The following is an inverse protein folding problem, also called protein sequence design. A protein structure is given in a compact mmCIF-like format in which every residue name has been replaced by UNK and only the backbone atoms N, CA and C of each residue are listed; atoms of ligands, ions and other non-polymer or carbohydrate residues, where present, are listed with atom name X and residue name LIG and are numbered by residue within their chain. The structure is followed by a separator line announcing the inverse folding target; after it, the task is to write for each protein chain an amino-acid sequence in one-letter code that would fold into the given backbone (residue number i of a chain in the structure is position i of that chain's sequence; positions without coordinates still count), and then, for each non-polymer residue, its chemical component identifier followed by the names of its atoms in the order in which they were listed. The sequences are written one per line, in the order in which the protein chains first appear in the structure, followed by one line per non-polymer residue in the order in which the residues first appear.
data_IF_353276711888
#
_entry.id   IF_353276711888
#
_cell.length_a   1.000
_cell.length_b   1.000
_cell.length_c   1.000
_cell.angle_alpha   90.00
_cell.angle_beta   90.00
_cell.angle_gamma   90.00
#
_symmetry.space_group_name_H-M   'P 1'
#
loop_
_entity.id
_entity.type
_entity.pdbx_description
1 polymer ?
#
# COMPACT_ATOMS: atom_id res chain seq x y z
N UNK A 1 27.73 -10.19 6.31
CA UNK A 1 27.04 -10.06 5.05
C UNK A 1 25.46 -10.40 5.08
N UNK A 2 24.88 -11.66 6.24
CA UNK A 2 23.68 -11.99 6.87
C UNK A 2 22.85 -10.73 7.15
N UNK A 3 23.90 -10.04 8.19
CA UNK A 3 23.04 -8.82 8.99
C UNK A 3 22.86 -7.68 8.23
N UNK A 4 23.46 -7.36 6.90
CA UNK A 4 22.99 -6.56 6.17
C UNK A 4 22.10 -6.71 5.22
N UNK A 5 21.78 -7.94 4.71
CA UNK A 5 20.72 -8.52 3.78
C UNK A 5 19.45 -8.75 4.92
N UNK A 6 19.07 -8.97 6.21
CA UNK A 6 18.40 -8.64 7.13
C UNK A 6 17.74 -7.19 7.64
N UNK A 7 19.08 -6.31 7.97
CA UNK A 7 18.78 -4.83 7.32
C UNK A 7 18.16 -4.22 5.87
N UNK A 8 18.42 -4.65 5.55
CA UNK A 8 17.56 -4.38 3.34
C UNK A 8 16.38 -5.00 3.69
N UNK A 9 15.75 -6.05 4.44
CA UNK A 9 14.60 -6.51 4.29
C UNK A 9 13.80 -6.33 5.69
N UNK A 10 14.18 -5.77 6.06
CA UNK A 10 13.42 -4.72 7.44
C UNK A 10 12.86 -3.53 6.77
N UNK A 11 14.06 -2.88 6.07
CA UNK A 11 13.61 -1.38 5.17
C UNK A 11 12.73 -1.89 4.17
N UNK A 12 12.86 -2.81 3.64
CA UNK A 12 11.48 -3.16 2.46
C UNK A 12 10.78 -3.79 2.74
N UNK A 13 10.55 -4.46 4.12
CA UNK A 13 9.52 -4.52 4.86
C UNK A 13 8.49 -3.56 5.29
N UNK A 14 9.24 -2.20 5.97
CA UNK A 14 8.52 -1.53 6.16
C UNK A 14 7.87 -0.92 5.29
N UNK A 15 8.06 -0.71 4.11
CA UNK A 15 7.39 -0.14 2.64
C UNK A 15 6.73 -0.81 2.40
N UNK A 16 6.76 -2.21 2.48
CA UNK A 16 5.47 -3.28 2.04
C UNK A 16 4.50 -3.42 2.97
N UNK A 17 4.81 -2.99 4.26
CA UNK A 17 4.05 -2.79 5.13
C UNK A 17 2.89 -1.73 4.60
N UNK A 18 3.44 -0.36 4.67
CA UNK A 18 2.92 0.62 4.64
C UNK A 18 2.16 0.49 3.07
N UNK A 19 2.22 0.21 2.05
CA UNK A 19 1.54 -0.09 0.91
C UNK A 19 0.26 -1.08 1.10
N UNK A 20 0.20 -1.97 2.04
CA UNK A 20 -0.13 -3.20 2.31
C UNK A 20 -1.39 -2.88 3.12
N UNK A 21 -1.40 -1.73 3.90
CA UNK A 21 -2.16 -1.98 4.91
C UNK A 21 -3.46 -0.98 4.72
N UNK A 22 -3.45 -0.12 3.49
CA UNK A 22 -3.91 0.60 2.73
C UNK A 22 -4.79 -0.19 2.09
N UNK A 23 -4.08 -0.64 1.06
CA UNK A 23 -5.23 -2.01 0.48
C UNK A 23 -5.82 -3.05 1.03
N UNK A 24 -5.65 -3.17 2.31
CA UNK A 24 -6.21 -4.16 3.33
C UNK A 24 -6.87 -3.65 4.27
N UNK A 25 -7.06 -2.22 4.54
CA UNK A 25 -8.11 -1.86 4.74
C UNK A 25 -9.34 -1.31 4.17
N UNK A 26 -9.26 -1.04 3.02
CA UNK A 26 -10.20 -1.13 1.43
C UNK A 26 -10.97 -2.09 1.55
N UNK A 27 -10.35 -3.52 1.14
CA UNK A 27 -10.66 -4.45 0.96
C UNK A 27 -11.23 -5.23 2.18
N UNK A 28 -11.11 -5.59 3.32
CA UNK A 28 -11.19 -5.43 4.74
C UNK A 28 -12.54 -5.13 5.14
N UNK A 29 -13.20 -3.51 4.61
CA UNK A 29 -14.51 -3.21 5.14
C UNK A 29 -14.99 -3.11 3.81
N UNK A 30 -14.90 -2.59 2.40
CA UNK A 30 -15.71 -3.04 1.47
C UNK A 30 -15.88 -4.31 0.82
N UNK A 31 -15.07 -5.15 0.85
CA UNK A 31 -14.84 -6.74 0.28
C UNK A 31 -14.90 -6.11 -1.11
N UNK A 32 -14.08 -5.36 -1.60
CA UNK A 32 -13.83 -4.69 -2.94
C UNK A 32 -12.11 -4.67 -3.06
N UNK A 33 -12.17 -5.45 -4.22
CA UNK A 33 -10.18 -5.77 -4.36
C UNK A 33 -10.08 -4.42 -5.70
N UNK A 34 -9.48 -3.93 -4.77
CA UNK A 34 -8.77 -2.36 -5.32
C UNK A 34 -7.83 -2.56 -6.34
N UNK A 35 -7.92 -2.97 -7.97
CA UNK A 35 -6.82 -2.99 -8.46
C UNK A 35 -6.78 -1.85 -9.26
N UNK A 36 -7.00 -0.73 -9.10
CA UNK A 36 -6.59 0.95 -9.08
C UNK A 36 -5.05 1.28 -8.11
N UNK A 37 -4.97 0.37 -6.67
CA UNK A 37 -4.26 0.45 -5.52
C UNK A 37 -2.75 0.50 -5.99
N UNK A 38 -2.39 -0.48 -7.75
CA UNK A 38 -0.82 -0.43 -7.92
C UNK A 38 -0.86 0.93 -8.68
N UNK A 39 -1.80 1.70 -9.56
CA UNK A 39 -1.25 2.78 -10.01
C UNK A 39 -1.87 4.09 -9.43
N UNK A 40 -2.24 3.94 -8.15
CA UNK A 40 -2.24 5.01 -6.86
C UNK A 40 -0.63 5.29 -6.20
N UNK A 41 -0.21 4.07 -6.07
CA UNK A 41 1.26 4.17 -5.64
C UNK A 41 2.33 4.71 -6.54
N UNK A 42 2.44 4.21 -7.82
CA UNK A 42 3.05 5.04 -8.74
C UNK A 42 2.53 6.22 -9.20
N UNK A 43 1.12 6.99 -9.09
CA UNK A 43 0.79 8.06 -9.11
C UNK A 43 1.67 9.22 -8.03
N UNK A 44 1.57 8.77 -6.74
CA UNK A 44 2.13 8.98 -5.66
C UNK A 44 3.59 9.35 -5.90
N UNK A 45 4.52 8.30 -6.58
CA UNK A 45 5.57 8.60 -6.67
C UNK A 45 6.26 9.64 -7.88
N UNK A 46 5.21 9.85 -8.82
CA UNK A 46 5.44 10.46 -9.85
C UNK A 46 5.03 11.77 -9.44
N UNK A 47 3.84 12.44 -8.55
CA UNK A 47 3.49 13.83 -8.05
C UNK A 47 4.54 13.85 -7.07
N UNK A 48 5.14 12.90 -6.29
CA UNK A 48 6.88 13.13 -5.69
C UNK A 48 7.85 13.73 -6.30
N UNK A 49 7.98 12.84 -7.41
CA UNK A 49 9.12 13.28 -8.35
C UNK A 49 9.16 14.69 -8.96
N UNK A 50 8.38 15.08 -10.07
CA UNK A 50 7.80 15.99 -10.31
C UNK A 50 7.70 17.44 -9.36
N UNK A 51 7.08 17.17 -8.13
CA UNK A 51 7.33 18.36 -7.08
C UNK A 51 9.01 18.30 -7.09
N UNK A 52 9.65 17.15 -7.05
CA UNK A 52 11.17 17.55 -6.83
C UNK A 52 11.93 18.28 -7.89
N UNK A 53 11.65 17.71 -9.05
CA UNK A 53 12.46 17.91 -10.41
C UNK A 53 12.30 19.17 -10.81
N UNK A 54 10.91 19.57 -10.86
CA UNK A 54 10.25 21.11 -11.44
C UNK A 54 10.01 21.91 -10.04
N UNK A 55 9.89 21.96 -8.87
CA UNK A 55 9.57 23.17 -7.76
C UNK A 55 10.36 23.09 -7.28
N UNK A 56 11.38 22.32 -7.26
CA UNK A 56 12.67 21.95 -6.38
C UNK A 56 12.31 21.83 -4.77
N UNK A 57 10.55 21.11 -4.59
CA UNK A 57 10.50 20.62 -2.69
C UNK A 57 10.77 19.51 -2.59
N UNK A 58 11.47 19.01 -1.71
CA UNK A 58 12.41 17.95 -0.72
C UNK A 58 11.13 17.10 -1.22
N UNK A 59 11.39 16.02 -1.65
CA UNK A 59 10.69 14.52 -1.73
C UNK A 59 10.23 14.06 -0.34
N UNK A 60 10.62 14.63 0.78
CA UNK A 60 9.97 13.83 2.32
C UNK A 60 8.97 14.47 2.27
N UNK A 61 8.74 16.22 2.30
CA UNK A 61 7.77 16.91 2.77
C UNK A 61 6.55 17.16 1.24
N UNK A 62 6.75 16.37 0.45
CA UNK A 62 5.80 15.90 -0.74
C UNK A 62 5.11 14.37 -0.32
N UNK A 63 5.57 14.03 0.81
CA UNK A 63 4.25 12.17 1.02
C UNK A 63 3.39 12.89 1.99
N UNK A 64 3.27 13.66 3.01
CA UNK A 64 1.88 14.17 3.08
C UNK A 64 0.68 14.63 1.98
N UNK A 65 1.40 15.47 1.32
CA UNK A 65 0.93 16.09 -0.21
C UNK A 65 0.23 15.24 -1.02
N UNK A 66 1.34 14.52 -1.62
CA UNK A 66 1.35 13.13 -2.55
C UNK A 66 -0.39 12.16 -1.41
N UNK A 67 -0.01 11.85 -0.33
CA UNK A 67 -1.09 11.40 0.29
C UNK A 67 -2.54 12.24 0.13
N UNK A 68 -2.60 13.38 0.70
CA UNK A 68 -3.85 14.11 0.59
C UNK A 68 -4.44 14.40 -1.02
N UNK A 69 -3.75 14.06 -2.47
CA UNK A 69 -4.27 14.51 -3.36
C UNK A 69 -4.94 13.46 -3.53
N UNK A 70 -3.55 12.07 -3.19
CA UNK A 70 -4.65 10.70 -3.74
C UNK A 70 -5.86 10.42 -2.70
N UNK A 71 -6.18 11.04 -1.41
CA UNK A 71 -7.31 10.75 -0.59
C UNK A 71 -7.85 11.32 -1.94
N UNK A 72 -7.98 13.00 -2.07
CA UNK A 72 -9.22 13.67 -2.86
C UNK A 72 -9.26 12.75 -3.98
N UNK A 73 -8.78 12.38 -4.48
CA UNK A 73 -8.79 11.55 -6.04
C UNK A 73 -9.84 10.02 -5.86
N UNK A 74 -9.06 9.16 -4.52
CA UNK A 74 -9.67 7.71 -4.22
C UNK A 74 -11.15 8.28 -3.56
N UNK A 75 -11.19 9.33 -2.79
CA UNK A 75 -12.69 9.91 -2.02
C UNK A 75 -13.53 10.16 -3.25
N UNK A 76 -13.41 10.70 -4.56
CA UNK A 76 -14.09 11.37 -5.41
C UNK A 76 -14.63 9.66 -6.31
N UNK A 77 -13.39 9.17 -6.75
CA UNK A 77 -13.59 7.77 -7.79
C UNK A 77 -14.32 6.84 -6.88
N UNK A 78 -14.23 6.87 -5.57
CA UNK A 78 -15.31 5.99 -4.14
C UNK A 78 -16.67 6.44 -4.56
N UNK A 79 -16.80 7.54 -4.06
CA UNK A 79 -18.06 8.28 -4.39
C UNK A 79 -18.56 8.30 -5.89
N UNK A 80 -18.12 8.49 -6.70
CA UNK A 80 -18.77 8.79 -8.21
C UNK A 80 -19.12 7.83 -9.07
N UNK A 81 -18.23 6.92 -8.56
CA UNK A 81 -18.32 5.29 -9.84
C UNK A 81 -18.60 4.15 -9.06
N UNK A 82 -17.25 3.64 -7.67
CA UNK A 82 -17.53 2.29 -7.15
C UNK A 82 -18.60 2.35 -6.33
N UNK A 83 -19.55 3.36 -5.50
CA UNK A 83 -20.48 3.17 -4.54
C UNK A 83 -21.33 3.58 -4.93
N UNK A 84 -21.74 3.41 -6.66
CA UNK A 84 -23.01 3.02 -7.43
C UNK A 84 -22.67 1.00 -7.71
N UNK A 85 -21.75 0.38 -7.51
CA UNK A 85 -21.69 -1.19 -7.90
C UNK A 85 -21.18 -1.66 -6.32
N UNK A 86 -20.97 -1.21 -5.40
CA UNK A 86 -20.44 -1.51 -3.98
C UNK A 86 -21.11 -2.63 -3.69
N UNK A 87 -22.30 -2.97 -4.16
CA UNK A 87 -23.25 -3.83 -3.65
C UNK A 87 -23.57 -5.09 -4.61
N UNK A 88 -22.64 -5.02 -5.56
CA UNK A 88 -22.73 -5.90 -6.67
C UNK A 88 -22.25 -6.84 -6.55
N UNK A 89 -21.69 -8.17 -7.68
CA UNK A 89 -20.74 -9.34 -7.04
C UNK A 89 -19.45 -8.46 -6.94
N UNK A 90 -18.82 -9.18 -6.68
CA UNK A 90 -17.32 -8.88 -6.01
C UNK A 90 -16.32 -9.14 -7.81
N UNK A 91 -16.78 -9.60 -8.29
CA UNK A 91 -16.25 -9.60 -10.16
C UNK A 91 -16.50 -8.24 -10.59
N UNK A 92 -18.12 -7.79 -10.65
CA UNK A 92 -18.15 -6.33 -10.92
C UNK A 92 -17.36 -5.36 -10.67
N UNK A 93 -17.22 -5.21 -9.62
CA UNK A 93 -15.98 -4.38 -9.09
C UNK A 93 -14.94 -4.79 -9.10
N UNK A 94 -14.53 -5.84 -9.36
CA UNK A 94 -13.39 -6.27 -10.04
C UNK A 94 -12.91 -5.53 -11.04
N UNK A 95 -13.72 -5.82 -12.39
CA UNK A 95 -13.90 -5.44 -13.57
C UNK A 95 -13.90 -3.89 -14.36
N UNK A 96 -14.88 -3.07 -12.69
CA UNK A 96 -14.97 -1.85 -12.74
C UNK A 96 -13.07 -0.84 -12.21
N UNK A 97 -12.98 -1.82 -11.46
CA UNK A 97 -11.73 -0.86 -10.58
C UNK A 97 -10.30 -1.60 -11.61
N UNK A 98 -10.61 -2.40 -12.47
CA UNK A 98 -9.29 -2.78 -13.17
C UNK A 98 -9.67 -1.86 -14.78
N UNK A 99 -10.95 -1.77 -15.11
CA UNK A 99 -10.92 -0.68 -16.38
C UNK A 99 -10.79 0.62 -15.91
N UNK A 100 -10.98 1.23 -14.44
CA UNK A 100 -9.99 2.25 -14.06
C UNK A 100 -8.96 2.69 -13.76
N UNK A 101 -8.30 1.35 -13.34
CA UNK A 101 -6.49 0.87 -13.56
C UNK A 101 -6.23 1.34 -15.02
N UNK A 102 -6.84 0.80 -16.24
CA UNK A 102 -6.08 0.79 -17.19
C UNK A 102 -6.20 1.97 -17.81
N UNK A 103 -7.68 2.97 -17.78
CA UNK A 103 -7.67 4.21 -17.90
C UNK A 103 -6.17 4.85 -17.20
N UNK A 104 -6.14 5.21 -15.66
CA UNK A 104 -4.95 5.71 -15.26
C UNK A 104 -4.11 5.51 -15.37
N UNK A 105 -3.03 4.30 -15.80
CA UNK A 105 -2.09 3.27 -15.90
C UNK A 105 -1.81 3.79 -17.83
N UNK A 106 -2.40 3.83 -18.81
CA UNK A 106 -2.87 4.44 -19.86
C UNK A 106 -2.50 5.87 -19.98
N UNK A 107 -3.42 6.74 -19.30
CA UNK A 107 -3.09 8.07 -18.98
C UNK A 107 -1.82 8.03 -18.15
N UNK A 108 -0.90 8.03 -17.36
CA UNK A 108 0.38 7.78 -16.87
C UNK A 108 1.40 7.55 -17.86
N UNK A 109 1.41 6.53 -18.88
CA UNK A 109 2.24 6.26 -19.66
C UNK A 109 2.25 7.05 -21.12
N UNK A 110 1.05 8.17 -21.04
CA UNK A 110 1.28 8.61 -22.24
C UNK A 110 1.75 10.14 -21.78
N UNK A 111 1.47 10.87 -20.37
CA UNK A 111 1.56 12.21 -19.58
C UNK A 111 3.07 11.99 -19.25
N UNK A 112 3.38 11.23 -18.83
CA UNK A 112 5.27 10.66 -18.07
C UNK A 112 5.54 9.66 -18.59
N UNK A 113 5.73 9.04 -19.84
CA UNK A 113 6.67 7.95 -20.57
C UNK A 113 6.62 6.99 -19.46
N UNK A 114 6.60 5.88 -20.30
CA UNK A 114 7.19 4.89 -19.04
C UNK A 114 8.67 4.59 -18.78
N UNK A 115 9.33 5.66 -19.00
CA UNK A 115 10.90 5.92 -18.59
C UNK A 115 11.10 5.65 -17.11
N UNK A 116 11.83 5.11 -16.47
CA UNK A 116 12.33 4.93 -15.23
C UNK A 116 13.00 6.17 -14.91
N UNK A 117 12.06 7.26 -13.66
CA UNK A 117 12.34 8.42 -13.34
C UNK A 117 13.29 8.00 -11.95
N UNK A 118 14.16 8.85 -11.77
CA UNK A 118 14.67 8.78 -10.28
C UNK A 118 14.92 9.77 -9.59
N UNK A 119 14.60 10.48 -7.91
CA UNK A 119 15.19 11.08 -7.40
C UNK A 119 16.42 10.71 -7.07
N UNK A 120 16.85 11.63 -6.80
CA UNK A 120 18.69 11.57 -6.12
C UNK A 120 18.72 12.75 -5.49
N UNK A 121 19.24 12.40 -3.60
CA UNK A 121 19.06 12.73 -2.68
C UNK A 121 20.84 13.09 -2.21
N UNK A 122 21.32 13.87 -1.85
CA UNK A 122 22.50 13.12 -1.02
C UNK A 122 22.69 14.18 -0.15
N UNK A 123 22.05 12.33 0.66
CA UNK A 123 22.11 12.61 2.14
C UNK A 123 23.21 11.57 2.49
N UNK A 124 24.00 10.94 2.08
CA UNK A 124 25.24 10.33 2.33
C UNK A 124 24.65 8.51 3.01
N UNK A 125 25.47 8.05 3.25
CA UNK A 125 25.26 6.59 4.45
C UNK A 125 25.65 7.07 5.26
N UNK A 126 25.17 5.57 6.33
CA UNK A 126 25.53 5.38 7.64
C UNK A 126 26.03 4.13 7.87
N UNK A 127 27.54 4.12 8.16
CA UNK A 127 28.31 2.46 8.62
C UNK A 127 28.38 2.38 9.98
N UNK A 128 27.57 1.45 10.46
CA UNK A 128 27.32 0.96 11.56
C UNK A 128 27.97 -0.83 12.11
N UNK A 129 29.35 -1.48 12.15
CA UNK A 129 29.24 -2.31 12.49
C UNK A 129 29.23 -3.49 10.93
N UNK A 130 29.84 -2.52 10.16
CA UNK A 130 29.90 -3.29 8.62
C UNK A 130 28.62 -3.42 8.11
N UNK A 131 27.40 -2.51 8.47
CA UNK A 131 26.19 -2.49 8.08
C UNK A 131 26.11 -1.45 7.07
N UNK A 132 26.24 -1.23 5.83
CA UNK A 132 26.29 -0.06 4.79
C UNK A 132 24.85 0.52 4.85
N UNK A 133 24.53 1.43 5.31
CA UNK A 133 22.46 2.10 5.15
C UNK A 133 22.35 3.31 4.74
N UNK A 134 22.50 3.52 3.30
CA UNK A 134 21.73 5.42 2.97
C UNK A 134 20.72 5.38 3.85
N UNK A 135 20.75 7.17 4.08
CA UNK A 135 19.96 7.73 5.21
C UNK A 135 18.65 8.23 4.28
N UNK A 136 18.67 7.46 2.95
CA UNK A 136 17.19 7.76 2.04
C UNK A 136 16.14 6.59 2.04
N UNK A 137 16.98 5.27 2.61
CA UNK A 137 16.44 4.63 2.55
C UNK A 137 16.16 3.82 5.00
N UNK A 138 16.79 4.90 5.98
CA UNK A 138 16.60 4.67 6.96
C UNK A 138 15.18 5.64 7.25
N UNK A 139 15.17 7.17 6.97
CA UNK A 139 14.31 8.11 6.18
C UNK A 139 13.06 7.29 6.51
N UNK A 140 13.12 6.56 4.41
CA UNK A 140 11.52 6.31 4.26
C UNK A 140 11.05 5.04 5.45
N UNK A 141 12.41 4.47 5.67
CA UNK A 141 11.22 3.04 6.80
C UNK A 141 10.59 3.32 7.95
N UNK A 142 11.42 4.59 8.68
CA UNK A 142 11.21 5.37 9.59
C UNK A 142 9.58 5.61 9.29
N UNK A 143 9.69 6.53 8.10
CA UNK A 143 8.30 7.58 7.60
C UNK A 143 7.29 6.92 7.51
N UNK A 144 7.51 5.32 6.81
CA UNK A 144 6.73 4.08 6.52
C UNK A 144 6.29 3.40 7.94
N UNK A 145 6.89 3.32 8.91
CA UNK A 145 6.40 2.71 10.20
C UNK A 145 5.48 3.54 11.03
N UNK A 146 6.25 4.96 10.91
CA UNK A 146 5.21 6.09 11.17
C UNK A 146 3.99 6.31 10.70
N UNK A 147 3.83 6.24 9.07
CA UNK A 147 2.37 6.22 8.54
C UNK A 147 1.70 5.35 9.07
N UNK A 148 2.04 4.01 8.93
CA UNK A 148 1.36 2.55 9.22
C UNK A 148 0.78 2.92 10.80
N UNK A 149 1.68 3.21 12.01
CA UNK A 149 1.31 3.88 13.16
C UNK A 149 0.22 4.67 13.56
N UNK A 150 0.24 5.89 12.33
CA UNK A 150 -0.79 7.09 12.45
C UNK A 150 -1.98 6.34 12.25
N UNK A 151 -1.72 5.40 11.14
CA UNK A 151 -3.02 4.94 10.60
C UNK A 151 -3.56 4.15 11.79
N UNK A 152 -2.87 2.74 12.05
CA UNK A 152 -3.25 2.00 13.25
C UNK A 152 -4.07 3.02 14.62
N UNK A 153 -3.29 4.54 14.96
CA UNK A 153 -4.03 4.93 16.12
C UNK A 153 -5.05 5.59 15.52
N UNK A 154 -5.14 6.04 14.30
CA UNK A 154 -6.54 7.03 13.84
C UNK A 154 -7.47 5.38 13.79
N UNK A 155 -7.44 4.35 13.58
CA UNK A 155 -8.36 3.06 13.06
C UNK A 155 -8.87 2.69 14.53
N UNK A 156 -8.07 3.28 16.04
CA UNK A 156 -8.68 2.90 16.81
C UNK A 156 -9.37 3.45 17.90
N UNK A 157 -8.61 5.00 17.63
CA UNK A 157 -9.23 6.36 18.66
C UNK A 157 -10.11 7.12 18.43
N UNK A 158 -10.12 7.28 16.88
CA UNK A 158 -11.07 7.85 16.04
C UNK A 158 -12.49 7.56 15.99
N UNK A 159 -13.54 8.87 15.99
CA UNK A 159 -15.35 8.47 15.36
C UNK A 159 -14.80 8.00 14.03
N UNK A 160 -14.13 8.19 13.06
CA UNK A 160 -13.96 7.78 11.61
C UNK A 160 -13.90 6.22 11.62
N UNK A 161 -12.80 5.65 12.61
CA UNK A 161 -12.16 4.26 12.65
C UNK A 161 -13.43 3.08 13.15
N UNK A 162 -14.15 3.95 14.16
CA UNK A 162 -15.18 3.49 14.62
C UNK A 162 -16.59 3.44 14.04
N UNK A 163 -16.69 3.83 12.95
CA UNK A 163 -17.59 3.67 12.09
C UNK A 163 -17.31 3.28 10.89
N UNK A 164 -15.87 3.03 10.55
CA UNK A 164 -15.51 2.32 9.31
C UNK A 164 -15.63 0.37 10.41
N UNK A 165 -15.74 0.07 11.13
CA UNK A 165 -15.73 -0.97 11.96
C UNK A 165 -17.01 -1.18 12.33
N UNK A 166 -17.44 -0.20 12.46
CA UNK A 166 -19.22 -0.38 12.40
C UNK A 166 -19.97 -0.95 11.31
N UNK A 167 -19.18 -0.61 10.14
CA UNK A 167 -19.73 -0.83 8.65
C UNK A 167 -19.39 -2.13 8.41
N UNK A 168 -18.59 -2.43 8.80
CA UNK A 168 -17.69 -3.82 8.55
C UNK A 168 -18.20 -5.04 9.22
N UNK A 169 -18.68 -4.45 10.02
CA UNK A 169 -19.53 -5.90 10.98
C UNK A 169 -21.07 -6.12 10.21
N UNK A 170 -21.39 -4.60 10.09
CA UNK A 170 -23.29 -4.64 9.55
C UNK A 170 -23.64 -3.62 8.87
N UNK A 171 -23.74 -3.71 7.39
CA UNK A 171 -23.45 -2.23 6.75
C UNK A 171 -25.15 -1.95 7.00
N UNK A 172 -26.17 -2.48 7.49
CA UNK A 172 -27.67 -2.57 7.39
C UNK A 172 -27.80 -1.42 8.83
N UNK A 173 -27.44 -2.39 9.60
CA UNK A 173 -27.39 -2.13 11.20
C UNK A 173 -26.24 -0.94 11.37
N UNK A 174 -25.42 -0.60 10.77
CA UNK A 174 -25.04 0.19 10.43
C UNK A 174 -25.77 1.39 10.17
N UNK A 175 -26.22 1.29 8.99
CA UNK A 175 -27.70 2.70 8.79
C UNK A 175 -28.16 2.98 9.46
N UNK A 176 -28.99 1.55 10.41
CA UNK A 176 -30.21 2.09 10.83
C UNK A 176 -29.69 2.87 12.22
N UNK A 177 -28.51 3.15 12.83
CA UNK A 177 -28.04 3.76 13.41
C UNK A 177 -27.31 5.33 13.10
N UNK A 178 -27.74 5.68 11.57
CA UNK A 178 -27.57 7.12 11.19
C UNK A 178 -26.31 7.17 10.86
N UNK A 179 -25.44 6.03 10.52
CA UNK A 179 -23.88 5.74 9.47
C UNK A 179 -24.36 6.54 8.06
N UNK A 180 -23.94 7.29 7.61
CA UNK A 180 -23.61 7.52 6.12
C UNK A 180 -22.62 6.18 5.27
N UNK A 181 -23.04 5.50 5.43
CA UNK A 181 -22.38 3.61 4.62
C UNK A 181 -21.79 4.73 3.40
N UNK A 182 -22.48 5.18 2.68
CA UNK A 182 -21.68 5.17 1.49
C UNK A 182 -20.53 6.85 1.42
N UNK A 183 -20.82 7.55 2.47
CA UNK A 183 -19.57 8.01 3.06
C UNK A 183 -18.51 7.57 3.65
N UNK A 184 -18.64 6.32 4.34
CA UNK A 184 -17.71 5.96 5.36
C UNK A 184 -16.75 5.16 4.07
N UNK A 185 -17.37 4.43 3.04
CA UNK A 185 -16.68 3.77 2.13
C UNK A 185 -15.76 4.70 1.45
N UNK A 186 -16.31 5.89 0.88
CA UNK A 186 -15.60 7.32 0.35
C UNK A 186 -14.31 7.57 1.19
N UNK A 187 -14.82 7.42 2.56
CA UNK A 187 -13.56 8.25 3.38
C UNK A 187 -12.81 6.89 3.54
N UNK A 188 -13.35 5.20 3.68
CA UNK A 188 -11.97 4.24 3.75
C UNK A 188 -11.35 4.16 2.37
N UNK A 189 -12.02 4.24 1.24
CA UNK A 189 -11.39 4.41 -0.10
C UNK A 189 -10.58 5.15 -0.31
N UNK A 190 -10.91 6.74 0.18
CA UNK A 190 -9.67 7.70 0.27
C UNK A 190 -8.29 7.62 1.35
N UNK A 191 -8.68 7.07 2.51
CA UNK A 191 -7.86 6.31 3.12
C UNK A 191 -6.57 5.43 2.59
N UNK A 192 -7.38 4.64 2.00
CA UNK A 192 -6.51 3.79 1.45
C UNK A 192 -5.31 4.46 0.33
N UNK A 193 -6.40 5.12 -0.69
CA UNK A 193 -5.42 6.17 -1.67
C UNK A 193 -4.59 6.86 -0.96
N UNK A 194 -4.64 7.60 0.57
CA UNK A 194 -3.28 8.78 0.79
C UNK A 194 -2.46 7.83 1.28
N UNK A 195 -2.35 6.27 1.66
CA UNK A 195 -1.78 5.04 1.97
C UNK A 195 -0.73 4.90 1.13
N UNK A 196 -1.52 4.72 -0.71
CA UNK A 196 -1.27 4.49 -1.81
C UNK A 196 0.09 5.64 -2.01
N UNK A 197 -0.27 6.71 -2.04
CA UNK A 197 0.49 7.93 -2.41
C UNK A 197 1.15 8.51 -1.77
N UNK A 198 1.22 8.24 -0.47
CA UNK A 198 2.22 8.39 0.53
C UNK A 198 3.46 7.51 0.51
N UNK A 199 2.54 6.24 0.46
CA UNK A 199 4.07 4.87 0.00
C UNK A 199 4.33 5.44 -1.28
N UNK A 200 4.33 5.75 -2.16
CA UNK A 200 4.33 5.93 -3.20
C UNK A 200 5.74 6.92 -3.48
N UNK A 201 5.46 7.83 -2.66
CA UNK A 201 6.18 9.01 -2.45
C UNK A 201 7.89 8.72 -1.63
N UNK A 202 7.52 7.78 -0.59
CA UNK A 202 8.55 6.74 -0.32
C UNK A 202 9.40 5.75 -1.19
N UNK A 203 8.60 5.17 -1.55
CA UNK A 203 9.04 4.18 -2.58
C UNK A 203 10.06 5.27 -4.36
N UNK A 204 9.90 6.66 -4.07
CA UNK A 204 10.59 6.88 -5.12
C UNK A 204 11.61 7.80 -4.80
N UNK A 205 11.68 8.32 -3.45
CA UNK A 205 13.36 8.48 -2.48
C UNK A 205 14.14 7.26 -3.07
N UNK A 206 13.42 5.56 -2.56
CA UNK A 206 14.35 4.78 -2.79
C UNK A 206 14.47 4.60 -4.03
N UNK A 207 13.52 3.91 -4.94
CA UNK A 207 13.82 3.41 -5.93
C UNK A 207 13.16 4.48 -7.45
N UNK A 208 13.34 3.89 -8.47
CA UNK A 208 12.96 4.47 -9.92
C UNK A 208 11.96 4.25 -9.99
N UNK A 209 10.68 5.68 -10.17
CA UNK A 209 9.46 5.36 -10.60
C UNK A 209 9.06 4.85 -11.97
N UNK A 210 8.50 4.28 -12.29
CA UNK A 210 8.05 3.89 -13.45
C UNK A 210 6.37 3.10 -13.90
N UNK A 211 5.66 3.57 -14.54
CA UNK A 211 4.65 2.79 -14.90
C UNK A 211 4.66 1.40 -15.13
N UNK A 212 5.08 1.19 -15.34
CA UNK A 212 5.47 -0.71 -15.60
C UNK A 212 5.44 -1.61 -13.93
N UNK A 213 5.34 -0.89 -12.85
CA UNK A 213 5.61 -1.11 -11.66
C UNK A 213 4.63 -1.51 -10.80
N UNK A 214 3.36 -0.93 -11.62
CA UNK A 214 1.85 -0.59 -10.83
C UNK A 214 1.36 -2.22 -10.44
N UNK A 215 1.61 -3.20 -11.59
CA UNK A 215 1.08 -4.14 -11.19
C UNK A 215 1.99 -5.34 -10.63
N UNK A 216 3.66 -5.28 -10.34
CA UNK A 216 4.38 -5.12 -9.04
C UNK A 216 3.51 -5.00 -8.14
N UNK A 217 3.55 -3.80 -7.62
CA UNK A 217 3.10 -3.41 -5.94
C UNK A 217 1.84 -3.87 -5.51
N UNK A 218 0.53 -3.86 -7.10
CA UNK A 218 -0.40 -4.28 -6.34
C UNK A 218 -0.56 -5.79 -5.92
N UNK A 219 0.44 -6.68 -7.13
CA UNK A 219 1.06 -8.00 -6.48
C UNK A 219 1.40 -8.13 -5.00
N UNK A 220 2.34 -7.57 -4.41
CA UNK A 220 3.29 -7.41 -3.70
C UNK A 220 2.24 -7.03 -2.25
N UNK A 221 1.38 -6.09 -2.12
CA UNK A 221 -0.02 -5.57 -1.63
C UNK A 221 -0.89 -6.41 -1.52
N UNK A 222 -1.28 -7.03 -2.81
CA UNK A 222 -1.66 -9.01 -1.95
C UNK A 222 -1.35 -9.82 -1.22
N UNK A 223 0.00 -10.05 -1.24
CA UNK A 223 0.92 -10.85 -0.90
C UNK A 223 1.02 -10.77 0.69
N UNK A 224 1.38 -9.61 0.92
CA UNK A 224 0.88 -9.03 2.09
C UNK A 224 0.01 -8.86 3.16
N UNK A 225 -1.51 -8.76 2.28
CA UNK A 225 -2.40 -8.71 3.08
C UNK A 225 -2.89 -9.90 3.22
N UNK A 226 -2.82 -11.25 2.30
CA UNK A 226 -3.08 -12.37 2.54
C UNK A 226 -1.82 -13.11 3.71
N UNK A 227 -0.85 -12.85 3.70
CA UNK A 227 0.27 -13.34 4.07
C UNK A 227 -0.30 -12.80 6.06
N UNK A 228 -0.66 -11.28 6.52
CA UNK A 228 -0.95 -10.84 7.38
C UNK A 228 -2.32 -10.99 7.95
N UNK A 229 -3.22 -11.58 6.61
CA UNK A 229 -4.93 -11.10 7.39
C UNK A 229 -5.43 -10.06 6.63
N UNK A 230 -6.20 -10.44 5.94
CA UNK A 230 -7.52 -9.30 5.38
C UNK A 230 -7.74 -8.60 6.51
N UNK A 231 -7.93 -7.18 5.91
CA UNK A 231 -8.93 -6.34 7.07
C UNK A 231 -8.05 -6.24 8.23
N UNK A 232 -6.63 -6.39 8.62
CA UNK A 232 -5.66 -5.98 9.32
C UNK A 232 -4.98 -5.02 9.18
N UNK A 233 -4.91 -4.19 10.14
CA UNK A 233 -3.95 -3.08 9.86
C UNK A 233 -2.44 -3.85 10.68
N UNK A 234 -2.71 -4.33 11.88
CA UNK A 234 -1.34 -5.29 12.45
C UNK A 234 -1.04 -6.78 11.46
N UNK A 235 -1.85 -7.33 10.91
CA UNK A 235 -1.86 -8.15 10.05
C UNK A 235 -0.57 -7.75 8.86
N UNK A 236 -1.19 -6.44 8.13
CA UNK A 236 -0.54 -6.44 7.14
C UNK A 236 1.09 -5.42 7.47
N UNK A 237 1.20 -4.88 8.95
CA UNK A 237 3.10 -4.98 8.67
C UNK A 237 3.11 -6.00 8.95
N UNK A 238 2.86 -6.99 9.62
CA UNK A 238 3.76 -8.41 10.20
C UNK A 238 3.72 -9.26 8.71
N UNK A 239 2.87 -9.30 8.25
CA UNK A 239 2.98 -9.47 6.63
C UNK A 239 3.87 -8.65 5.84
N UNK A 240 4.45 -7.45 5.76
CA UNK A 240 5.17 -6.74 5.16
C UNK A 240 6.59 -6.75 5.32
N UNK A 241 6.66 -7.60 7.18
CA UNK A 241 8.02 -7.29 7.74
C UNK A 241 8.41 -8.89 6.87
N UNK A 242 7.69 -9.84 7.03
CA UNK A 242 7.80 -11.01 6.35
C UNK A 242 8.49 -11.18 5.28
N UNK A 243 7.40 -10.40 4.25
CA UNK A 243 7.74 -10.49 2.94
C UNK A 243 8.83 -10.10 2.68
N UNK A 244 9.32 -8.72 3.37
CA UNK A 244 10.70 -7.94 2.62
C UNK A 244 11.51 -8.98 3.12
N UNK A 245 11.59 -9.33 4.45
CA UNK A 245 12.89 -10.21 4.85
C UNK A 245 13.26 -11.32 3.84
N UNK A 246 11.60 -12.23 3.64
CA UNK A 246 12.01 -13.48 2.84
C UNK A 246 12.72 -12.96 1.46
N UNK A 247 11.87 -11.79 0.88
CA UNK A 247 12.57 -11.78 -0.62
C UNK A 247 14.16 -10.93 -0.65
N UNK A 248 14.03 -10.27 0.38
CA UNK A 248 16.02 -9.62 0.73
C UNK A 248 16.78 -11.18 0.93
N UNK A 249 16.64 -11.93 1.28
CA UNK A 249 17.60 -13.27 1.68
C UNK A 249 17.06 -14.43 0.10
N UNK A 250 15.78 -14.41 -0.17
CA UNK A 250 15.69 -15.00 -1.79
C UNK A 250 16.07 -14.20 -3.01
N UNK A 251 16.23 -12.92 -2.76
CA UNK A 251 17.27 -12.07 -4.12
C UNK A 251 18.87 -12.28 -3.62
N UNK A 252 19.00 -12.45 -2.52
CA UNK A 252 20.61 -12.52 -2.48
C UNK A 252 21.18 -14.04 -3.07
N UNK A 253 20.16 -15.27 -2.35
CA UNK A 253 20.84 -16.30 -2.66
C UNK A 253 20.42 -17.21 -4.26
N UNK A 254 19.04 -16.83 -4.15
CA UNK A 254 18.06 -17.35 -5.94
C UNK A 254 18.51 -16.23 -6.70
N UNK A 255 18.61 -15.11 -6.12
CA UNK A 255 18.89 -13.97 -7.43
C UNK A 255 17.34 -13.27 -7.40
N UNK A 256 17.60 -12.10 -8.28
CA UNK A 256 16.79 -10.82 -8.18
C UNK A 256 15.03 -10.94 -8.55
N UNK A 257 14.90 -11.81 -9.64
CA UNK A 257 13.63 -12.40 -9.81
C UNK A 257 12.94 -13.54 -9.56
N UNK A 258 13.98 -14.31 -8.61
CA UNK A 258 13.23 -15.06 -7.50
C UNK A 258 12.86 -15.10 -6.65
N UNK A 259 13.17 -13.67 -6.32
CA UNK A 259 12.60 -12.89 -4.58
C UNK A 259 11.41 -13.14 -4.73
N UNK A 260 10.49 -12.64 -6.01
CA UNK A 260 9.17 -12.06 -6.43
C UNK A 260 8.79 -13.63 -6.08
N UNK A 261 8.69 -14.67 -6.59
CA UNK A 261 8.45 -15.83 -6.71
C UNK A 261 8.65 -16.48 -5.40
N UNK A 262 9.50 -16.42 -4.68
CA UNK A 262 9.56 -16.75 -3.11
C UNK A 262 8.32 -16.16 -2.08
N UNK A 263 7.76 -14.79 -2.42
CA UNK A 263 6.81 -13.92 -2.02
C UNK A 263 5.35 -15.06 -2.25
N UNK A 264 5.32 -14.93 -3.48
CA UNK A 264 4.16 -16.10 -4.18
C UNK A 264 4.12 -17.43 -3.59
N UNK A 265 5.09 -18.48 -3.55
CA UNK A 265 4.66 -19.03 -3.16
C UNK A 265 4.71 -19.63 -1.37
N UNK A 266 5.05 -18.83 -1.06
CA UNK A 266 5.04 -18.59 0.40
C UNK A 266 3.50 -17.95 0.89
N UNK A 267 3.24 -16.90 0.03
CA UNK A 267 1.47 -16.92 -0.26
C UNK A 267 0.23 -18.21 -0.20
N UNK A 268 0.81 -18.90 -1.46
CA UNK A 268 0.05 -20.60 -1.60
C UNK A 268 0.41 -21.11 -0.88
N UNK A 269 1.71 -21.32 0.11
CA UNK A 269 1.61 -21.81 1.39
C UNK A 269 0.80 -21.80 2.36
N UNK A 270 0.66 -20.26 2.53
CA UNK A 270 -0.17 -20.04 3.98
C UNK A 270 -1.69 -20.49 3.43
N UNK A 271 -1.77 -19.96 2.53
CA UNK A 271 -3.33 -19.72 2.02
C UNK A 271 -4.02 -21.85 2.46
N UNK A 272 -2.92 -22.71 1.93
CA UNK A 272 -3.24 -24.04 1.96
C UNK A 272 -2.88 -24.57 3.72
N UNK A 273 -2.16 -23.57 4.30
CA UNK A 273 -1.77 -24.15 5.80
C UNK A 273 -2.55 -23.17 6.58
N UNK A 274 -2.67 -22.18 6.80
CA UNK A 274 -3.45 -21.09 7.55
C UNK A 274 -4.18 -20.34 6.49
N UNK A 275 -5.52 -20.28 6.27
CA UNK A 275 -6.12 -19.93 5.36
C UNK A 275 -6.37 -17.95 6.04
N UNK A 276 -6.49 -18.48 7.05
CA UNK A 276 -6.56 -16.49 7.94
C UNK A 276 -5.36 -15.45 7.71
N UNK A 277 -4.51 -16.51 7.43
CA UNK A 277 -3.12 -15.46 7.38
C UNK A 277 -2.54 -15.57 8.71
N UNK A 278 -1.43 -15.04 9.02
CA UNK A 278 -0.60 -15.18 10.44
C UNK A 278 -1.68 -14.00 11.84
N UNK A 279 -2.23 -13.24 11.59
CA UNK A 279 -2.80 -12.91 12.56
C UNK A 279 -3.97 -12.38 12.22
N UNK A 280 -5.07 -13.11 11.35
CA UNK A 280 -5.92 -12.97 10.58
C UNK A 280 -7.03 -13.96 11.65
N UNK A 281 -7.97 -13.38 12.45
CA UNK A 281 -9.15 -13.51 13.65
C UNK A 281 -9.88 -14.54 12.62
N UNK A 282 -10.08 -15.69 13.00
CA UNK A 282 -11.74 -16.52 12.24
C UNK A 282 -12.90 -15.72 12.20
N UNK A 283 -13.77 -14.77 11.05
CA UNK A 283 -14.45 -14.21 10.96
C UNK A 283 -15.48 -15.01 11.83
N UNK A 284 -16.47 -14.35 12.35
CA UNK A 284 -17.74 -15.24 12.82
C UNK A 284 -18.46 -15.01 11.45
N UNK A 285 -19.02 -16.43 11.30
CA UNK A 285 -20.00 -16.66 9.73
C UNK A 285 -21.33 -16.17 10.90
#
# INVERSE_FOLDING_TARGET
MELQILANGIVLGALYACIAVGFSLVWGVLNVINMLHGSFIILGGYITFFAWARLGIHPIAMIPVAGMILYGLGYMVQRGVINKVVTQPVLITLTLTFGLDMILYNFMNVVFTATPKRVTLELGSFDIAGIFMPWDRMVSMLLAFALTGLLYWVMRTSRVGRAIVAVRMDRDAAALMGIRVDQIYAITFGIGAFMAGAAGALFAVVFPVTTNLSGLYIGKAFVVCVIGGLGSVPGALVGGMVLGVIESFAGHWLGPQHAITAGFVLMLILLITRPSGLLGKKGYE
#
